data_IF_440691309909
#
_entry.id   IF_440691309909
#
_cell.length_a   1.000
_cell.length_b   1.000
_cell.length_c   1.000
_cell.angle_alpha   90.00
_cell.angle_beta   90.00
_cell.angle_gamma   90.00
#
_symmetry.space_group_name_H-M   'P 1'
#
loop_
_entity.id
_entity.type
_entity.pdbx_description
1 polymer ?
#
# COMPACT_ATOMS: atom_id res chain seq x y z
N UNK A 1 23.05 50.89 17.88
CA UNK A 1 21.75 50.01 18.91
C UNK A 1 20.74 50.80 18.88
N UNK A 2 19.62 50.78 17.53
CA UNK A 2 19.26 49.16 17.23
C UNK A 2 18.49 49.60 16.02
N UNK A 3 19.57 48.77 14.76
CA UNK A 3 18.55 48.54 13.62
C UNK A 3 17.45 47.54 13.84
N UNK A 4 16.30 48.14 14.32
CA UNK A 4 15.09 46.74 14.06
C UNK A 4 14.80 46.66 12.69
N UNK A 5 15.22 46.60 11.73
CA UNK A 5 14.94 46.16 10.44
C UNK A 5 13.30 45.28 10.70
N UNK A 6 12.45 45.55 10.79
CA UNK A 6 10.96 44.57 10.54
C UNK A 6 11.15 43.97 9.27
N UNK A 7 11.64 43.28 8.41
CA UNK A 7 11.48 42.74 7.47
C UNK A 7 10.33 42.25 7.29
N UNK A 8 9.43 43.12 6.32
CA UNK A 8 8.06 42.74 6.11
C UNK A 8 7.89 41.88 5.05
N UNK A 9 8.02 40.48 5.75
CA UNK A 9 7.49 39.73 4.54
C UNK A 9 6.68 39.87 3.36
N UNK A 10 7.14 39.05 2.74
CA UNK A 10 6.05 39.82 0.94
C UNK A 10 5.69 38.50 0.99
N UNK A 11 3.98 39.26 1.05
CA UNK A 11 3.12 38.77 0.89
C UNK A 11 3.16 37.46 -0.39
N UNK A 12 3.06 36.62 -0.23
CA UNK A 12 3.23 35.64 -1.68
C UNK A 12 1.80 35.36 -2.37
N UNK A 13 1.95 35.75 -3.86
CA UNK A 13 0.91 36.49 -4.66
C UNK A 13 0.38 35.02 -5.01
N UNK A 14 -0.55 35.04 -5.79
CA UNK A 14 -0.96 33.71 -6.79
C UNK A 14 -0.51 33.55 -7.97
N UNK A 15 0.75 34.51 -8.31
CA UNK A 15 1.37 34.29 -9.66
C UNK A 15 3.04 33.70 -8.87
N UNK A 16 3.22 34.19 -7.63
CA UNK A 16 4.34 33.13 -7.35
C UNK A 16 4.45 31.85 -7.00
N UNK A 17 3.18 31.80 -6.66
CA UNK A 17 2.75 30.18 -6.49
C UNK A 17 2.95 29.72 -7.81
N UNK A 18 1.95 29.99 -8.99
CA UNK A 18 2.01 29.75 -10.11
C UNK A 18 3.26 29.51 -11.10
N UNK A 19 3.87 30.41 -10.61
CA UNK A 19 5.65 30.51 -11.24
C UNK A 19 6.49 29.32 -10.28
N UNK A 20 6.35 28.71 -9.15
CA UNK A 20 6.87 27.85 -8.56
C UNK A 20 6.57 26.11 -9.28
N UNK A 21 5.30 26.32 -9.47
CA UNK A 21 4.75 24.69 -10.41
C UNK A 21 5.58 25.00 -11.61
N UNK A 22 5.26 25.81 -12.27
CA UNK A 22 6.03 25.97 -13.34
C UNK A 22 7.33 25.68 -13.54
N UNK A 23 8.12 26.37 -12.74
CA UNK A 23 9.57 25.85 -12.58
C UNK A 23 9.93 24.24 -12.14
N UNK A 24 9.00 23.97 -11.36
CA UNK A 24 9.43 22.90 -10.53
C UNK A 24 9.35 21.70 -11.54
N UNK A 25 8.74 21.83 -13.17
CA UNK A 25 8.10 20.73 -13.75
C UNK A 25 9.11 20.96 -15.00
N UNK A 26 10.11 22.25 -15.18
CA UNK A 26 10.60 22.78 -16.33
C UNK A 26 11.89 21.86 -15.79
N UNK A 27 13.00 21.97 -17.35
CA UNK A 27 14.42 21.07 -16.80
C UNK A 27 15.24 21.45 -15.69
N UNK A 28 15.33 20.74 -15.10
CA UNK A 28 16.19 21.13 -14.02
C UNK A 28 15.22 21.50 -12.35
N UNK A 29 14.05 21.41 -12.99
CA UNK A 29 12.83 21.57 -11.54
C UNK A 29 13.06 20.95 -10.51
N UNK A 30 12.63 20.47 -9.95
CA UNK A 30 12.79 19.62 -8.34
C UNK A 30 11.65 18.50 -8.73
N UNK A 31 10.21 18.79 -8.98
CA UNK A 31 9.05 18.11 -9.41
C UNK A 31 9.31 16.82 -10.35
N UNK A 32 9.76 17.37 -11.55
CA UNK A 32 10.54 17.27 -12.52
C UNK A 32 11.92 15.73 -12.46
N UNK A 33 12.69 16.29 -11.61
CA UNK A 33 14.25 15.37 -10.61
C UNK A 33 13.30 14.11 -10.15
N UNK A 34 12.22 14.80 -8.99
CA UNK A 34 10.88 13.77 -8.25
C UNK A 34 10.64 12.92 -8.93
N UNK A 35 10.31 13.13 -10.45
CA UNK A 35 9.64 12.18 -11.21
C UNK A 35 10.43 11.37 -11.86
N UNK A 36 11.55 11.62 -12.61
CA UNK A 36 12.62 11.51 -13.08
C UNK A 36 13.36 9.93 -12.26
N UNK A 37 13.58 10.26 -11.03
CA UNK A 37 14.36 9.25 -10.02
C UNK A 37 12.69 8.46 -9.04
N UNK A 38 11.36 8.32 -9.30
CA UNK A 38 10.27 7.64 -8.96
C UNK A 38 10.56 6.07 -9.97
N UNK A 39 10.27 5.22 -9.07
CA UNK A 39 9.66 3.88 -9.60
C UNK A 39 8.21 3.47 -8.82
N UNK A 40 7.74 2.79 -9.26
CA UNK A 40 6.29 2.10 -9.18
C UNK A 40 6.04 1.07 -8.01
N UNK A 41 7.07 0.77 -7.92
CA UNK A 41 7.46 -0.65 -7.02
C UNK A 41 8.91 -0.75 -6.71
N UNK A 42 9.18 -1.74 -6.22
CA UNK A 42 10.28 -2.05 -5.65
C UNK A 42 10.52 -4.05 -4.95
N UNK A 43 11.66 -4.60 -4.99
CA UNK A 43 11.46 -5.95 -4.04
C UNK A 43 12.44 -5.41 -2.92
N UNK A 44 12.48 -5.77 -2.12
CA UNK A 44 13.61 -5.65 -1.01
C UNK A 44 13.75 -7.12 -0.16
N UNK A 45 14.67 -7.98 -0.40
CA UNK A 45 14.29 -9.43 0.19
C UNK A 45 13.42 -9.69 -0.35
N UNK A 46 12.33 -10.30 0.93
CA UNK A 46 11.03 -10.73 0.86
C UNK A 46 9.95 -9.70 0.72
N UNK A 47 10.16 -8.40 0.58
CA UNK A 47 8.97 -7.21 0.60
C UNK A 47 8.80 -6.73 -0.81
N UNK A 48 7.57 -6.97 -0.90
CA UNK A 48 7.17 -6.17 -2.16
C UNK A 48 6.83 -4.57 -1.69
N UNK A 49 7.46 -3.49 -2.49
CA UNK A 49 6.72 -2.02 -1.93
C UNK A 49 5.77 -1.30 -3.56
N UNK A 50 5.08 -1.12 -2.96
CA UNK A 50 4.03 -0.49 -4.21
C UNK A 50 3.29 0.22 -3.77
N UNK A 51 2.77 1.90 -4.18
CA UNK A 51 1.95 2.91 -4.03
C UNK A 51 0.39 2.02 -2.83
N UNK A 52 -0.04 0.93 -3.75
CA UNK A 52 -1.86 1.33 -3.67
C UNK A 52 -2.10 -0.34 -3.59
N UNK A 53 -1.45 -1.05 -4.14
CA UNK A 53 -1.30 -1.99 -4.45
C UNK A 53 -1.88 -3.30 -5.77
N UNK A 54 -2.04 -4.06 -5.60
CA UNK A 54 -2.06 -5.35 -6.91
C UNK A 54 -3.28 -6.00 -6.96
N UNK A 55 -4.44 -5.77 -6.57
CA UNK A 55 -5.88 -5.77 -6.44
C UNK A 55 -6.25 -4.78 -6.89
N UNK A 56 -7.68 -4.60 -7.18
CA UNK A 56 -8.99 -3.09 -6.75
C UNK A 56 -9.92 -4.15 -7.37
N UNK A 57 -10.90 -3.75 -6.52
CA UNK A 57 -12.17 -4.19 -6.88
C UNK A 57 -13.42 -3.25 -7.40
N UNK A 58 -13.66 -3.75 -8.79
CA UNK A 58 -14.56 -3.24 -9.80
C UNK A 58 -15.93 -2.90 -9.34
N UNK A 59 -16.72 -1.83 -10.29
CA UNK A 59 -17.85 -1.76 -9.74
C UNK A 59 -18.83 -2.84 -10.04
N UNK A 60 -18.58 -3.76 -10.52
CA UNK A 60 -19.73 -5.22 -10.88
C UNK A 60 -19.10 -6.32 -9.69
N UNK A 61 -18.48 -5.75 -8.73
CA UNK A 61 -17.74 -6.55 -7.80
C UNK A 61 -16.51 -7.23 -8.43
N UNK A 62 -15.85 -7.44 -9.36
CA UNK A 62 -14.84 -8.60 -9.84
C UNK A 62 -13.53 -7.86 -9.00
N UNK A 63 -12.61 -8.77 -9.09
CA UNK A 63 -11.45 -8.63 -8.28
C UNK A 63 -10.76 -8.10 -9.58
N UNK A 64 -9.82 -7.59 -9.51
CA UNK A 64 -8.93 -7.10 -11.23
C UNK A 64 -7.97 -7.18 -10.57
N UNK A 65 -6.51 -7.65 -10.68
CA UNK A 65 -5.03 -8.03 -10.66
C UNK A 65 -4.18 -7.37 -11.60
N UNK A 66 -3.46 -6.65 -11.01
CA UNK A 66 -2.60 -5.80 -12.27
C UNK A 66 -0.78 -6.50 -12.23
N UNK A 67 -1.35 -7.97 -11.30
CA UNK A 67 0.44 -8.76 -11.51
C UNK A 67 0.28 -9.25 -12.52
N UNK A 68 1.71 -8.95 -12.83
CA UNK A 68 2.14 -9.22 -14.35
C UNK A 68 1.82 -8.78 -15.62
N UNK A 69 1.17 -7.59 -15.13
CA UNK A 69 0.45 -6.58 -16.40
C UNK A 69 1.57 -5.29 -16.33
N UNK A 70 1.86 -4.94 -17.58
CA UNK A 70 2.10 -3.64 -17.86
C UNK A 70 1.71 -3.29 -19.07
N UNK A 71 1.43 -1.85 -18.71
CA UNK A 71 0.86 -0.97 -19.85
C UNK A 71 1.42 -1.37 -21.40
N UNK A 72 1.24 -1.03 -22.70
CA UNK A 72 1.81 -0.86 -23.76
C UNK A 72 2.88 0.44 -23.70
N UNK A 73 4.41 0.28 -24.08
CA UNK A 73 5.35 1.32 -23.74
C UNK A 73 4.91 2.13 -24.89
N UNK A 74 4.17 1.68 -26.01
CA UNK A 74 4.14 2.92 -26.62
C UNK A 74 2.73 3.33 -26.40
N UNK A 75 2.21 5.26 -26.59
CA UNK A 75 1.30 4.99 -26.63
C UNK A 75 0.44 5.52 -27.98
N UNK A 76 0.70 4.59 -29.10
CA UNK A 76 -0.50 4.35 -29.77
C UNK A 76 -1.85 3.60 -29.33
N UNK A 77 -1.58 2.51 -28.36
CA UNK A 77 -2.08 2.18 -27.92
C UNK A 77 -2.96 2.83 -26.07
N UNK A 78 -3.83 3.48 -26.33
CA UNK A 78 -4.09 4.11 -25.18
C UNK A 78 -4.74 3.17 -24.29
N UNK A 79 -4.27 3.99 -22.58
CA UNK A 79 -4.84 2.93 -21.58
C UNK A 79 -5.74 2.05 -21.51
N UNK A 80 -7.08 2.97 -21.92
CA UNK A 80 -8.15 2.42 -22.15
C UNK A 80 -8.50 1.32 -23.11
N UNK A 81 -7.87 1.53 -24.33
CA UNK A 81 -7.88 0.19 -25.25
C UNK A 81 -7.09 -0.87 -24.83
N UNK A 82 -6.44 -0.58 -23.70
CA UNK A 82 -5.53 -2.10 -23.36
C UNK A 82 -6.27 -2.35 -22.18
N UNK A 83 -7.14 -2.02 -21.20
CA UNK A 83 -7.69 -2.01 -20.60
C UNK A 83 -8.99 -3.19 -20.91
N UNK A 84 -9.55 -2.61 -22.43
CA UNK A 84 -11.05 -3.21 -23.22
C UNK A 84 -10.36 -4.54 -23.89
N UNK A 85 -8.66 -4.41 -23.77
CA UNK A 85 -8.37 -5.97 -24.49
C UNK A 85 -8.22 -6.83 -23.44
N UNK A 86 -7.61 -6.53 -22.09
CA UNK A 86 -7.43 -7.27 -20.95
C UNK A 86 -9.04 -7.75 -20.81
N UNK A 87 -9.84 -6.55 -20.04
CA UNK A 87 -11.37 -7.18 -20.00
C UNK A 87 -11.94 -8.28 -20.53
N UNK A 88 -11.81 -8.07 -21.86
CA UNK A 88 -12.63 -9.06 -22.59
C UNK A 88 -11.78 -10.55 -23.11
N UNK A 89 -10.68 -10.53 -22.16
CA UNK A 89 -9.93 -11.88 -22.34
C UNK A 89 -10.30 -13.17 -20.91
N UNK A 90 -11.55 -11.88 -20.42
CA UNK A 90 -11.65 -12.68 -18.60
C UNK A 90 -13.17 -13.17 -18.84
N UNK A 91 -13.38 -14.19 -19.64
CA UNK A 91 -14.85 -15.08 -19.43
C UNK A 91 -14.49 -15.77 -18.94
N UNK A 92 -13.14 -16.55 -18.11
CA UNK A 92 -12.81 -17.86 -18.10
C UNK A 92 -12.45 -17.27 -16.37
N UNK A 93 -12.38 -17.90 -15.60
CA UNK A 93 -12.34 -17.20 -14.18
C UNK A 93 -11.03 -17.47 -13.78
N UNK A 94 -10.23 -16.58 -12.99
CA UNK A 94 -9.13 -16.66 -12.10
C UNK A 94 -7.66 -16.94 -12.57
N UNK A 95 -7.48 -16.44 -13.34
CA UNK A 95 -6.23 -16.87 -14.05
C UNK A 95 -5.20 -15.71 -13.25
N UNK A 96 -5.12 -16.07 -11.94
CA UNK A 96 -3.60 -15.22 -11.95
C UNK A 96 -2.77 -16.25 -12.45
N UNK A 97 -1.82 -14.88 -13.56
CA UNK A 97 -0.63 -15.41 -14.85
C UNK A 97 0.27 -16.07 -13.71
N UNK A 98 -0.10 -17.88 -13.50
CA UNK A 98 1.01 -18.75 -12.79
C UNK A 98 2.15 -18.81 -12.52
N UNK A 99 2.48 -18.07 -14.02
CA UNK A 99 4.23 -17.69 -14.16
C UNK A 99 4.62 -16.58 -14.22
N UNK A 100 3.81 -16.08 -13.44
CA UNK A 100 4.52 -14.32 -13.53
C UNK A 100 5.98 -14.31 -12.77
N UNK A 101 7.14 -14.04 -12.88
CA UNK A 101 8.37 -13.68 -12.23
C UNK A 101 8.23 -11.96 -11.71
N UNK A 102 7.71 -11.97 -10.44
CA UNK A 102 7.15 -10.81 -9.60
C UNK A 102 8.63 -9.37 -9.87
N UNK A 103 9.85 -10.18 -9.71
CA UNK A 103 10.67 -9.22 -9.74
C UNK A 103 10.83 -8.48 -11.08
N UNK A 104 10.78 -9.67 -12.10
CA UNK A 104 11.20 -9.53 -13.76
C UNK A 104 9.69 -8.20 -13.59
N UNK A 105 8.57 -8.55 -13.36
CA UNK A 105 7.31 -7.66 -13.61
C UNK A 105 7.75 -6.30 -13.09
N UNK A 106 8.14 -6.43 -12.10
CA UNK A 106 8.48 -4.79 -11.09
C UNK A 106 9.10 -3.99 -12.09
N UNK A 107 10.52 -4.69 -12.63
CA UNK A 107 11.44 -4.01 -13.25
C UNK A 107 10.80 -3.73 -15.03
N UNK A 108 9.93 -4.53 -15.45
CA UNK A 108 9.59 -4.30 -16.74
C UNK A 108 8.04 -3.08 -16.40
N UNK A 109 7.86 -2.95 -15.08
CA UNK A 109 6.89 -1.33 -14.68
C UNK A 109 7.65 -0.72 -14.83
N UNK A 110 8.84 -0.26 -14.38
CA UNK A 110 9.53 0.80 -13.82
C UNK A 110 10.28 0.97 -14.90
N UNK A 111 10.70 -0.03 -16.14
CA UNK A 111 11.04 0.30 -17.46
C UNK A 111 9.83 1.02 -18.41
N UNK A 112 8.76 1.03 -17.91
CA UNK A 112 7.50 1.52 -18.69
C UNK A 112 7.33 2.75 -18.22
N UNK A 113 7.39 2.91 -16.87
CA UNK A 113 7.02 4.41 -16.13
C UNK A 113 8.45 5.04 -16.61
N UNK A 114 9.64 4.55 -16.73
CA UNK A 114 10.87 5.79 -17.60
C UNK A 114 10.50 6.23 -18.74
N UNK A 115 9.90 4.88 -19.83
CA UNK A 115 9.52 5.38 -21.10
C UNK A 115 8.55 6.25 -20.91
N UNK A 116 7.72 6.02 -20.70
CA UNK A 116 6.51 7.01 -19.83
C UNK A 116 6.93 8.43 -19.81
N UNK A 117 7.68 8.44 -18.65
CA UNK A 117 8.69 10.37 -18.27
C UNK A 117 9.13 10.96 -19.37
N UNK A 118 9.80 9.62 -20.34
CA UNK A 118 11.11 10.57 -21.63
C UNK A 118 9.67 10.93 -22.45
N UNK A 119 8.91 9.82 -22.48
CA UNK A 119 7.84 10.47 -23.54
C UNK A 119 7.28 11.76 -23.59
N UNK A 120 6.98 12.30 -21.93
CA UNK A 120 6.43 13.34 -21.02
C UNK A 120 7.31 14.52 -21.69
N UNK A 121 8.53 13.99 -21.68
CA UNK A 121 10.02 15.43 -21.58
C UNK A 121 9.97 15.65 -22.99
N UNK A 122 9.86 14.88 -23.94
CA UNK A 122 9.63 14.92 -25.35
C UNK A 122 8.43 15.47 -26.11
N UNK A 123 7.30 15.59 -24.99
CA UNK A 123 6.16 15.71 -26.08
C UNK A 123 4.99 16.31 -24.73
N UNK A 124 5.83 17.67 -23.55
CA UNK A 124 5.22 17.89 -22.72
C UNK A 124 3.88 18.62 -22.58
N UNK A 125 3.15 18.74 -23.61
CA UNK A 125 2.16 19.25 -24.38
C UNK A 125 1.21 18.65 -25.21
N UNK A 126 0.01 18.77 -25.31
CA UNK A 126 -0.67 18.84 -26.20
C UNK A 126 0.04 19.26 -27.78
N UNK A 127 -0.41 18.25 -28.83
CA UNK A 127 -0.26 18.35 -29.71
C UNK A 127 -1.36 19.65 -30.57
N UNK A 128 -1.03 19.92 -31.96
CA UNK A 128 -2.03 21.20 -31.71
C UNK A 128 -3.48 20.22 -32.27
N UNK A 129 -3.69 18.95 -32.58
CA UNK A 129 -5.17 18.53 -32.70
C UNK A 129 -5.22 17.92 -31.59
N UNK A 130 -4.91 18.05 -30.05
CA UNK A 130 -5.02 17.84 -29.17
C UNK A 130 -5.66 16.20 -29.18
N UNK A 131 -4.52 15.21 -30.08
CA UNK A 131 -4.84 13.64 -30.04
C UNK A 131 -3.32 12.87 -29.37
N UNK A 132 -2.84 13.63 -28.91
CA UNK A 132 -1.75 13.51 -28.33
C UNK A 132 -1.02 14.22 -27.48
N UNK A 133 -0.41 13.99 -26.29
CA UNK A 133 0.77 14.23 -25.22
C UNK A 133 1.16 13.38 -24.56
N UNK A 134 2.72 13.44 -24.45
CA UNK A 134 3.62 11.73 -23.80
C UNK A 134 3.10 11.82 -22.87
N UNK A 135 3.29 10.90 -22.05
CA UNK A 135 3.29 10.44 -20.66
C UNK A 135 1.41 10.45 -20.06
N UNK A 136 0.71 10.54 -21.20
CA UNK A 136 -0.95 10.04 -21.21
C UNK A 136 -0.91 8.88 -20.29
N UNK A 137 -0.85 7.69 -20.79
CA UNK A 137 -0.77 6.27 -20.43
C UNK A 137 -0.47 6.31 -18.76
N UNK A 138 0.31 6.57 -17.95
CA UNK A 138 0.92 7.04 -17.04
C UNK A 138 0.16 8.17 -16.43
N UNK A 139 -0.07 9.21 -17.00
CA UNK A 139 -1.51 10.08 -16.28
C UNK A 139 -2.81 9.03 -15.66
N UNK A 140 -3.00 8.24 -16.78
CA UNK A 140 -4.35 7.46 -16.50
C UNK A 140 -3.63 6.25 -15.66
N UNK A 141 -2.79 5.51 -15.75
CA UNK A 141 -2.55 4.57 -14.91
C UNK A 141 -2.05 5.10 -13.25
N UNK A 142 -2.03 6.19 -13.08
CA UNK A 142 -2.12 7.31 -11.69
C UNK A 142 -3.10 7.95 -11.38
N UNK A 143 -4.04 7.64 -11.99
CA UNK A 143 -5.71 8.27 -11.48
C UNK A 143 -6.24 7.31 -10.99
N UNK A 144 -6.69 7.90 -10.09
CA UNK A 144 -8.25 7.28 -9.07
C UNK A 144 -8.83 6.77 -10.08
N UNK A 145 -9.16 5.06 -9.57
CA UNK A 145 -9.94 3.97 -10.47
C UNK A 145 -9.52 3.61 -11.72
N UNK A 146 -7.87 3.96 -12.00
CA UNK A 146 -7.38 3.34 -12.72
C UNK A 146 -7.54 1.47 -12.98
N UNK A 147 -8.18 0.56 -13.74
CA UNK A 147 -8.33 -0.41 -13.36
C UNK A 147 -6.93 -1.74 -13.05
N UNK A 148 -5.55 -1.39 -13.82
CA UNK A 148 -4.74 -2.41 -13.56
C UNK A 148 -4.06 -1.45 -13.29
N UNK A 149 -3.30 -1.07 -12.18
CA UNK A 149 -2.53 -0.09 -11.53
C UNK A 149 -2.11 -0.35 -9.81
N UNK A 150 -0.56 -0.68 -10.10
CA UNK A 150 0.18 -0.67 -8.46
C UNK A 150 -0.20 0.64 -7.56
N UNK A 151 -1.12 1.38 -8.31
CA UNK A 151 -0.62 3.22 -7.27
C UNK A 151 -2.01 2.89 -7.20
N UNK A 152 -3.48 2.64 -8.04
CA UNK A 152 -4.55 3.19 -7.59
C UNK A 152 -5.47 2.04 -7.01
N UNK A 153 -4.48 0.56 -7.03
CA UNK A 153 -4.46 -0.90 -5.98
C UNK A 153 -5.13 -0.70 -4.94
N UNK A 154 -6.25 -1.16 -3.98
CA UNK A 154 -6.62 -0.60 -3.10
C UNK A 154 -7.10 -2.30 -2.01
N UNK A 155 -6.97 -2.01 -1.70
CA UNK A 155 -6.73 -3.77 -0.30
C UNK A 155 -7.99 -3.52 0.67
N UNK A 156 -8.94 -2.66 0.14
CA UNK A 156 -10.20 -2.56 1.03
C UNK A 156 -11.52 -3.34 0.25
N UNK A 157 -12.42 -3.72 1.01
CA UNK A 157 -13.52 -3.73 0.17
C UNK A 157 -14.40 -2.86 -0.35
N UNK A 158 -15.32 -2.45 -0.76
CA UNK A 158 -16.21 -1.34 -0.95
C UNK A 158 -16.94 -0.70 0.55
N UNK A 159 -17.06 -1.49 1.16
CA UNK A 159 -17.42 -1.22 2.67
C UNK A 159 -16.49 -0.75 2.98
N UNK A 160 -15.24 -0.27 3.15
CA UNK A 160 -13.95 -0.04 3.61
C UNK A 160 -13.48 -0.53 4.18
N UNK A 161 -13.70 -1.83 4.24
CA UNK A 161 -13.34 -3.03 5.47
C UNK A 161 -11.85 -3.49 4.75
N UNK A 162 -11.02 -3.93 5.88
CA UNK A 162 -9.29 -4.65 5.31
C UNK A 162 -10.22 -5.67 4.10
N UNK A 163 -9.63 -6.31 2.73
CA UNK A 163 -9.85 -7.31 2.15
C UNK A 163 -8.55 -8.26 2.35
N UNK A 164 -9.12 -9.60 1.88
CA UNK A 164 -7.90 -10.35 1.65
C UNK A 164 -7.99 -10.50 0.24
N UNK A 165 -6.61 -11.07 -0.17
CA UNK A 165 -6.52 -11.23 -1.90
C UNK A 165 -6.85 -12.72 -2.00
N UNK A 166 -7.24 -12.77 -3.10
CA UNK A 166 -7.28 -14.31 -3.59
C UNK A 166 -6.00 -15.07 -2.93
N UNK A 167 -6.21 -16.56 -3.08
CA UNK A 167 -5.70 -17.60 -2.31
C UNK A 167 -4.28 -17.61 -3.09
N UNK A 168 -4.72 -18.06 -4.63
CA UNK A 168 -3.69 -18.24 -5.79
C UNK A 168 -2.53 -17.06 -5.99
N UNK A 169 -2.82 -15.54 -5.62
CA UNK A 169 -2.16 -14.33 -5.62
C UNK A 169 -1.10 -14.69 -4.42
N UNK A 170 -1.41 -14.72 -3.38
CA UNK A 170 -0.89 -14.94 -2.34
C UNK A 170 0.13 -16.17 -2.18
N UNK A 171 -0.30 -17.43 -2.65
CA UNK A 171 0.55 -18.73 -3.10
C UNK A 171 1.56 -18.43 -4.07
N UNK A 172 1.01 -17.18 -5.22
CA UNK A 172 2.41 -17.27 -6.15
C UNK A 172 3.12 -16.29 -5.36
N UNK A 173 3.15 -15.49 -4.65
CA UNK A 173 4.09 -14.57 -4.24
C UNK A 173 5.25 -15.40 -3.47
N UNK A 174 4.35 -16.25 -2.83
CA UNK A 174 5.36 -17.01 -1.39
C UNK A 174 6.09 -18.13 -2.02
N UNK A 175 5.89 -18.47 -3.13
CA UNK A 175 6.58 -19.45 -4.18
C UNK A 175 7.70 -18.69 -4.68
N UNK A 176 7.67 -17.15 -4.75
CA UNK A 176 8.91 -16.57 -5.23
C UNK A 176 9.48 -15.73 -4.22
N UNK A 177 9.62 -16.50 -2.65
CA UNK A 177 9.66 -16.05 -1.95
C UNK A 177 9.72 -14.17 -1.14
N UNK A 178 8.65 -14.06 -1.84
CA UNK A 178 7.95 -13.15 -0.91
C UNK A 178 6.23 -13.17 -0.07
N UNK A 179 7.27 -12.62 1.41
CA UNK A 179 5.83 -12.52 2.52
C UNK A 179 5.48 -12.11 2.75
N UNK A 180 5.42 -10.67 2.34
CA UNK A 180 5.05 -9.39 2.43
C UNK A 180 4.82 -8.05 1.39
N UNK A 181 3.72 -7.44 1.76
CA UNK A 181 3.87 -6.02 0.84
C UNK A 181 3.28 -4.79 1.27
N UNK A 182 4.17 -3.94 1.18
CA UNK A 182 3.76 -2.66 1.91
C UNK A 182 3.14 -1.45 1.14
N UNK A 183 2.14 -0.95 1.26
CA UNK A 183 1.06 0.17 0.50
C UNK A 183 1.01 1.53 1.14
N UNK A 184 0.79 2.00 0.55
CA UNK A 184 0.78 3.45 1.44
C UNK A 184 -0.48 4.71 0.43
N UNK A 185 -1.63 3.86 -0.27
CA UNK A 185 -2.45 4.73 -1.59
C UNK A 185 -3.73 5.31 -0.16
N UNK A 186 -3.92 3.96 0.50
CA UNK A 186 -5.59 4.06 1.34
C UNK A 186 -5.06 4.38 2.79
N UNK A 187 -5.24 5.12 3.14
CA UNK A 187 -5.43 5.35 4.57
C UNK A 187 -6.74 4.41 5.35
N UNK A 188 -5.98 3.52 6.17
CA UNK A 188 -7.39 2.74 6.50
C UNK A 188 -7.36 2.94 8.45
N UNK A 189 -7.80 4.64 8.63
CA UNK A 189 -8.06 4.20 10.27
C UNK A 189 -6.89 4.73 10.88
N UNK A 190 -6.88 4.97 12.15
CA UNK A 190 -5.55 5.46 13.18
C UNK A 190 -4.59 4.44 13.49
N UNK A 191 -4.14 3.66 12.47
CA UNK A 191 -2.92 3.05 12.67
C UNK A 191 -2.03 2.16 11.72
N UNK A 192 -1.37 1.32 11.03
CA UNK A 192 -1.26 0.98 9.88
C UNK A 192 -2.02 -0.47 10.03
N UNK A 193 -2.77 -0.79 8.77
CA UNK A 193 -3.16 -1.89 8.83
C UNK A 193 -2.53 -3.24 8.53
N UNK A 194 -3.04 -3.66 8.84
CA UNK A 194 -1.95 -5.29 8.12
C UNK A 194 -2.92 -6.13 8.10
N UNK A 195 -2.58 -7.00 6.78
CA UNK A 195 -3.94 -7.99 6.14
C UNK A 195 -2.74 -8.97 6.38
N UNK A 196 -3.68 -10.37 6.67
CA UNK A 196 -3.10 -11.63 7.69
C UNK A 196 -3.61 -12.72 6.58
N UNK A 197 -3.24 -12.94 5.47
CA UNK A 197 -3.06 -14.12 4.50
C UNK A 197 -2.54 -15.27 4.96
N UNK A 198 -3.95 -16.34 4.85
CA UNK A 198 -3.27 -17.90 5.41
C UNK A 198 -3.06 -18.34 4.01
N UNK A 199 -1.10 -18.66 3.74
CA UNK A 199 -0.61 -19.70 2.87
C UNK A 199 -0.80 -20.87 2.94
N UNK A 200 -1.65 -21.72 1.76
CA UNK A 200 -1.29 -22.91 2.13
C UNK A 200 0.14 -23.53 0.99
N UNK A 201 0.20 -24.73 2.06
CA UNK A 201 1.47 -25.07 0.56
C UNK A 201 1.07 -26.33 -0.01
N UNK A 202 1.47 -26.59 -1.48
CA UNK A 202 0.92 -27.63 -1.89
C UNK A 202 -0.28 -29.02 -1.86
N UNK A 203 -1.36 -28.77 -1.82
CA UNK A 203 -1.76 -29.95 -1.48
C UNK A 203 -2.52 -29.65 0.48
N UNK A 204 -1.53 -28.94 0.94
CA UNK A 204 -1.89 -29.04 2.33
C UNK A 204 -3.21 -28.22 2.62
N UNK A 205 -4.14 -28.92 3.73
CA UNK A 205 -5.16 -28.30 3.52
C UNK A 205 -5.29 -27.25 5.28
N UNK A 206 -4.01 -27.70 5.48
CA UNK A 206 -3.79 -26.30 6.66
C UNK A 206 -2.07 -25.29 6.30
N UNK A 207 -2.87 -24.45 6.90
CA UNK A 207 -1.84 -22.87 6.25
C UNK A 207 -0.72 -23.27 7.47
N UNK A 208 0.51 -23.22 6.41
CA UNK A 208 1.99 -22.68 7.07
C UNK A 208 2.26 -21.45 7.64
N UNK A 209 2.01 -20.69 7.05
CA UNK A 209 2.70 -19.05 7.38
C UNK A 209 1.69 -18.60 6.96
N UNK A 210 1.83 -17.18 7.50
CA UNK A 210 1.24 -15.93 6.70
C UNK A 210 1.54 -15.32 5.88
N UNK A 211 1.26 -14.74 4.79
CA UNK A 211 1.50 -13.86 3.54
C UNK A 211 0.90 -11.85 4.15
N UNK A 212 1.37 -11.51 4.70
CA UNK A 212 0.94 -9.92 5.16
C UNK A 212 1.10 -8.94 4.34
N UNK A 213 -0.01 -7.85 3.76
CA UNK A 213 0.18 -7.06 3.36
C UNK A 213 -0.42 -5.68 4.35
N UNK A 214 0.72 -4.72 4.37
CA UNK A 214 0.60 -3.74 5.26
C UNK A 214 0.44 -2.10 4.59
N UNK A 215 -0.86 -1.92 5.17
CA UNK A 215 -1.14 -0.29 4.97
C UNK A 215 -0.44 0.33 5.70
N UNK A 216 0.10 1.32 5.02
CA UNK A 216 1.28 2.18 6.11
C UNK A 216 1.26 3.37 5.66
N UNK A 217 -0.01 3.97 5.31
CA UNK A 217 0.16 5.91 4.43
C UNK A 217 0.21 6.45 5.23
N UNK A 218 0.77 7.76 5.04
CA UNK A 218 1.49 8.87 5.72
C UNK A 218 0.15 9.79 6.90
N UNK A 219 -1.21 9.30 6.23
CA UNK A 219 -2.43 10.01 6.62
C UNK A 219 -2.75 9.79 8.15
N UNK A 220 -1.97 8.74 8.82
CA UNK A 220 -1.99 8.18 10.15
C UNK A 220 -2.33 9.79 11.23
N UNK A 221 -3.35 10.24 11.30
CA UNK A 221 -3.26 11.66 12.12
C UNK A 221 -4.67 11.51 13.76
N UNK A 222 -4.30 12.56 14.20
CA UNK A 222 -4.95 12.41 15.27
C UNK A 222 -6.45 13.68 14.72
N UNK A 223 -7.72 12.70 14.44
CA UNK A 223 -8.60 13.12 13.85
C UNK A 223 -9.87 14.38 14.77
N UNK A 224 -8.98 13.69 16.35
CA UNK A 224 -9.67 14.62 17.02
C UNK A 224 -8.93 16.31 17.37
N UNK A 225 -7.88 16.36 16.83
CA UNK A 225 -6.74 17.98 16.52
C UNK A 225 -8.06 18.72 15.67
N UNK A 226 -7.85 19.75 16.31
CA UNK A 226 -7.77 20.83 15.59
C UNK A 226 -7.37 21.09 14.10
N UNK A 227 -6.38 20.75 13.74
CA UNK A 227 -5.54 20.76 12.59
C UNK A 227 -5.38 19.08 12.13
N UNK A 228 -6.06 18.51 12.18
CA UNK A 228 -5.83 17.25 11.96
C UNK A 228 -4.78 16.55 11.78
N UNK A 229 -3.34 16.98 12.89
CA UNK A 229 -2.11 16.41 12.82
C UNK A 229 -2.28 15.93 14.53
N UNK A 230 -2.33 16.30 15.72
CA UNK A 230 -2.32 16.51 16.57
C UNK A 230 -1.45 15.36 17.49
N UNK A 231 -1.20 14.46 18.39
CA UNK A 231 -0.26 13.65 18.84
C UNK A 231 0.17 12.12 17.97
N UNK A 232 -0.61 11.83 16.99
CA UNK A 232 -1.07 10.60 16.82
C UNK A 232 0.11 10.23 15.60
N UNK A 233 1.52 9.16 15.46
CA UNK A 233 2.58 8.94 14.79
C UNK A 233 2.56 7.46 14.73
N UNK A 234 2.72 7.33 13.50
CA UNK A 234 2.75 5.27 13.16
C UNK A 234 3.87 5.11 12.53
N UNK A 235 4.71 4.24 12.77
CA UNK A 235 5.94 3.97 11.82
C UNK A 235 5.82 2.15 11.97
N UNK A 236 6.38 2.01 10.66
CA UNK A 236 6.16 0.65 10.26
C UNK A 236 8.30 0.60 10.06
N UNK A 237 8.61 -0.71 10.69
CA UNK A 237 10.35 -0.80 10.60
C UNK A 237 10.40 -2.09 10.07
N UNK A 238 10.88 -2.16 9.08
CA UNK A 238 10.97 -3.55 8.19
C UNK A 238 12.64 -3.46 8.60
N UNK A 239 13.31 -4.94 9.50
CA UNK A 239 14.18 -5.01 9.75
C UNK A 239 15.30 -6.12 9.07
N UNK A 240 16.11 -6.53 8.38
CA UNK A 240 16.84 -7.00 7.81
C UNK A 240 17.95 -7.77 8.63
N UNK A 241 17.93 -8.83 8.80
CA UNK A 241 19.04 -9.67 9.68
C UNK A 241 20.27 -10.59 8.94
N UNK A 242 21.38 -9.94 8.79
CA UNK A 242 22.34 -10.36 8.31
C UNK A 242 21.95 -12.26 8.87
N UNK A 243 22.02 -12.78 7.60
CA UNK A 243 22.46 -14.16 7.63
C UNK A 243 23.98 -15.07 8.59
N UNK A 244 23.67 -15.67 10.15
CA UNK A 244 24.46 -15.92 10.50
C UNK A 244 24.35 -15.60 11.90
N UNK A 245 23.43 -14.28 12.86
CA UNK A 245 23.08 -14.63 14.07
C UNK A 245 21.99 -15.35 14.35
N UNK A 246 22.62 -16.76 14.51
CA UNK A 246 21.60 -17.49 15.34
C UNK A 246 22.82 -17.42 16.54
N UNK A 247 22.19 -17.80 17.59
CA UNK A 247 23.11 -17.57 19.03
C UNK A 247 23.37 -18.96 19.27
N UNK A 248 22.35 -19.77 18.67
CA UNK A 248 22.27 -21.20 18.87
C UNK A 248 22.53 -21.99 17.42
N UNK A 249 23.97 -23.08 17.65
CA UNK A 249 24.35 -23.16 16.09
C UNK A 249 23.75 -24.71 15.89
N UNK A 250 22.42 -24.40 15.47
CA UNK A 250 21.70 -25.63 14.84
C UNK A 250 21.49 -24.80 12.92
N UNK A 251 22.37 -25.52 12.59
CA UNK A 251 21.75 -25.43 11.23
C UNK A 251 20.54 -26.04 10.79
N UNK A 252 18.99 -25.42 11.16
CA UNK A 252 17.89 -25.84 10.82
C UNK A 252 17.89 -25.10 9.25
N UNK A 253 17.37 -26.03 8.37
CA UNK A 253 16.94 -25.80 7.19
C UNK A 253 15.54 -25.27 7.20
N UNK A 254 15.10 -25.17 8.42
CA UNK A 254 14.19 -23.95 8.25
C UNK A 254 14.51 -22.75 8.54
N UNK A 255 15.40 -21.75 7.62
CA UNK A 255 15.42 -20.05 7.72
C UNK A 255 14.14 -19.84 8.12
N UNK A 256 13.88 -19.34 8.81
CA UNK A 256 13.32 -18.17 9.18
C UNK A 256 13.29 -17.36 8.40
N UNK A 257 12.33 -16.52 7.26
CA UNK A 257 12.13 -15.58 7.02
C UNK A 257 13.80 -14.00 7.72
N UNK A 258 14.42 -14.07 7.15
CA UNK A 258 15.41 -13.02 7.63
C UNK A 258 14.54 -11.82 8.11
N UNK A 259 13.81 -11.01 8.23
CA UNK A 259 13.19 -9.80 7.91
C UNK A 259 11.95 -9.96 9.43
N UNK A 260 12.12 -8.93 9.98
CA UNK A 260 11.15 -8.72 11.33
C UNK A 260 10.39 -7.07 10.98
N UNK A 261 8.99 -7.62 10.96
CA UNK A 261 8.46 -5.79 10.84
C UNK A 261 7.79 -5.81 11.96
N UNK A 262 8.85 -4.74 12.84
CA UNK A 262 8.02 -3.94 13.61
C UNK A 262 6.51 -2.55 13.27
N UNK A 263 5.86 -2.49 13.89
CA UNK A 263 4.83 -1.35 14.01
C UNK A 263 4.90 -1.07 15.49
N UNK A 264 5.26 0.63 15.28
CA UNK A 264 5.13 1.11 16.91
C UNK A 264 4.24 2.60 16.11
N UNK A 265 4.14 3.02 17.88
CA UNK A 265 3.17 4.57 17.33
C UNK A 265 2.66 5.12 18.53
N UNK A 266 1.96 6.18 18.41
CA UNK A 266 1.46 6.32 19.39
C UNK A 266 -0.81 6.75 19.37
N UNK A 267 -1.57 6.49 19.23
CA UNK A 267 -2.73 6.29 19.26
C UNK A 267 -3.37 7.68 20.39
N UNK A 268 -4.73 8.25 19.50
CA UNK A 268 -5.09 8.94 20.56
C UNK A 268 -6.50 8.86 19.93
N UNK A 269 -7.99 8.76 20.54
CA UNK A 269 -8.98 8.39 20.32
C UNK A 269 -9.98 8.56 21.47
N UNK A 270 -10.66 9.57 21.70
CA UNK A 270 -11.30 10.00 22.64
C UNK A 270 -12.34 9.32 22.91
N UNK A 271 -13.16 8.69 22.02
CA UNK A 271 -14.32 8.15 21.92
C UNK A 271 -14.07 6.57 22.07
N UNK A 272 -13.16 6.22 22.36
CA UNK A 272 -12.55 4.38 23.13
C UNK A 272 -11.93 4.74 24.02
N UNK A 273 -11.12 5.90 24.75
CA UNK A 273 -10.42 6.88 25.94
C UNK A 273 -9.14 5.60 25.56
N UNK A 274 -8.51 5.51 24.50
CA UNK A 274 -7.44 4.92 23.91
C UNK A 274 -6.35 6.54 23.67
N UNK A 275 -5.34 6.63 24.86
CA UNK A 275 -4.19 7.83 24.64
C UNK A 275 -3.15 6.81 25.13
N UNK A 276 -2.57 6.04 24.26
CA UNK A 276 -1.35 5.50 24.38
C UNK A 276 0.15 5.13 23.75
N UNK A 277 0.85 4.89 23.82
CA UNK A 277 1.85 3.87 22.77
C UNK A 277 1.71 2.94 22.35
N UNK A 278 1.99 1.97 21.22
CA UNK A 278 1.79 1.10 20.52
C UNK A 278 3.28 0.18 20.29
N UNK A 279 3.45 -0.84 20.44
CA UNK A 279 4.78 -1.43 19.65
C UNK A 279 4.64 -3.05 19.48
N UNK A 280 4.67 -3.62 18.75
CA UNK A 280 4.57 -5.18 18.73
C UNK A 280 5.58 -5.53 17.13
N UNK A 281 5.86 -6.72 17.45
CA UNK A 281 6.30 -7.49 16.22
C UNK A 281 5.42 -7.92 15.38
N UNK A 282 4.93 -7.95 14.13
CA UNK A 282 3.44 -8.66 13.35
C UNK A 282 3.56 -9.44 13.04
N UNK A 283 4.54 -10.63 12.91
CA UNK A 283 4.77 -12.06 13.40
C UNK A 283 4.51 -12.66 14.72
N UNK A 284 5.15 -12.14 15.73
CA UNK A 284 4.25 -12.53 16.80
C UNK A 284 3.30 -12.59 17.65
N UNK A 285 2.27 -11.59 16.80
CA UNK A 285 0.42 -11.07 17.02
C UNK A 285 0.15 -12.18 16.58
N UNK A 286 -1.22 -13.10 16.97
CA UNK A 286 -1.77 -14.10 16.16
C UNK A 286 -2.90 -13.51 15.60
N UNK A 287 -3.25 -12.55 16.12
CA UNK A 287 -4.80 -11.97 15.88
C UNK A 287 -4.66 -10.26 15.33
N UNK A 288 -3.95 -9.25 15.50
CA UNK A 288 -3.80 -8.32 14.37
C UNK A 288 -3.84 -9.14 13.16
N UNK A 289 -4.36 -7.96 12.57
CA UNK A 289 -4.96 -8.57 10.60
C UNK A 289 -5.53 -9.67 10.50
N UNK A 290 -6.26 -9.70 11.60
CA UNK A 290 -7.86 -10.62 11.13
C UNK A 290 -9.00 -10.40 11.31
N UNK A 291 -9.79 -10.64 10.51
CA UNK A 291 -11.34 -10.75 11.03
C UNK A 291 -11.84 -11.38 12.06
N UNK A 292 -12.09 -10.81 12.75
CA UNK A 292 -13.39 -11.69 14.00
C UNK A 292 -14.37 -12.18 13.47
N UNK A 293 -15.04 -13.18 14.09
CA UNK A 293 -16.49 -13.67 14.14
C UNK A 293 -17.22 -12.62 14.14
N UNK A 294 -17.50 -11.56 14.61
CA UNK A 294 -18.05 -10.60 14.99
C UNK A 294 -18.41 -9.43 13.78
N UNK A 295 -17.38 -9.40 12.46
CA UNK A 295 -17.18 -9.21 11.27
C UNK A 295 -16.38 -7.79 11.69
N UNK A 296 -15.69 -7.95 13.22
CA UNK A 296 -14.49 -6.41 13.66
C UNK A 296 -13.32 -7.02 12.53
N UNK A 297 -12.37 -5.91 12.67
CA UNK A 297 -11.38 -5.93 12.30
C UNK A 297 -10.48 -5.48 13.41
N UNK A 298 -9.28 -6.85 13.59
CA UNK A 298 -8.30 -6.70 14.65
C UNK A 298 -7.17 -5.49 13.99
N UNK A 299 -6.86 -4.40 14.35
CA UNK A 299 -6.60 -3.12 13.92
C UNK A 299 -4.63 -3.26 14.39
N UNK A 300 -4.49 -3.49 15.37
CA UNK A 300 -3.47 -3.20 16.95
C UNK A 300 -3.49 -3.65 18.04
N UNK A 301 -2.06 -4.33 18.47
CA UNK A 301 -1.95 -4.83 19.90
C UNK A 301 -1.86 -3.25 20.56
N UNK A 302 -2.42 -3.34 21.89
CA UNK A 302 -2.58 -1.72 22.75
C UNK A 302 -1.87 -2.59 24.06
N UNK A 303 -1.62 -1.72 24.95
CA UNK A 303 -0.84 -1.74 26.46
C UNK A 303 -1.53 -2.96 26.87
N UNK A 304 -0.94 -4.07 27.87
CA UNK A 304 -2.00 -5.11 28.70
C UNK A 304 -2.47 -5.38 27.43
N UNK A 305 -1.68 -6.38 27.11
CA UNK A 305 -2.99 -7.14 25.90
C UNK A 305 -4.19 -6.90 25.31
N UNK A 306 -4.31 -5.87 24.86
CA UNK A 306 -5.92 -5.42 24.74
C UNK A 306 -5.52 -5.05 23.51
N UNK A 307 -6.65 -4.95 22.65
CA UNK A 307 -6.88 -5.22 21.03
C UNK A 307 -7.44 -3.82 20.67
N UNK A 308 -6.76 -2.96 19.89
CA UNK A 308 -8.07 -2.34 19.07
C UNK A 308 -8.24 -2.82 18.28
N UNK A 309 -9.91 -2.78 17.87
CA UNK A 309 -10.54 -3.30 16.95
C UNK A 309 -11.54 -2.27 16.24
N UNK A 310 -11.77 -2.68 14.88
CA UNK A 310 -12.93 -1.96 13.82
C UNK A 310 -14.00 -2.40 13.11
N UNK A 311 -15.03 -1.86 12.87
CA UNK A 311 -15.46 -1.88 11.84
C UNK A 311 -16.09 -0.94 10.66
N UNK A 312 -15.79 -0.60 9.73
CA UNK A 312 -16.63 0.21 8.92
C UNK A 312 -17.78 -0.25 8.14
N UNK A 313 -18.55 1.07 8.03
CA UNK A 313 -19.68 0.88 7.90
C UNK A 313 -19.92 2.61 6.90
N UNK A 314 -20.87 1.96 5.49
CA UNK A 314 -20.84 3.13 4.63
C UNK A 314 -19.70 3.19 4.04
N UNK A 315 -18.91 2.94 3.68
CA UNK A 315 -17.56 3.73 3.19
C UNK A 315 -16.22 4.59 3.86
N UNK A 316 -16.83 5.17 4.45
CA UNK A 316 -16.51 6.30 5.64
C UNK A 316 -16.26 6.43 7.45
N UNK A 317 -17.59 5.59 7.60
CA UNK A 317 -17.66 5.75 8.96
C UNK A 317 -17.07 4.45 9.64
N UNK A 318 -15.76 4.37 10.55
CA UNK A 318 -15.02 3.81 11.26
C UNK A 318 -15.07 3.96 12.82
N UNK A 319 -15.89 2.97 13.29
CA UNK A 319 -16.26 2.37 14.76
C UNK A 319 -14.71 1.74 15.41
N UNK A 320 -14.67 1.80 16.23
CA UNK A 320 -13.61 1.83 17.12
C UNK A 320 -14.05 1.09 18.44
N UNK A 321 -13.44 -0.41 19.22
CA UNK A 321 -13.67 -0.52 20.20
C UNK A 321 -12.46 -1.63 20.83
N UNK A 322 -12.39 -1.26 21.96
CA UNK A 322 -11.02 -1.99 22.77
C UNK A 322 -11.60 -3.17 23.47
N UNK A 323 -11.04 -4.48 23.06
CA UNK A 323 -11.09 -6.03 23.33
C UNK A 323 -10.26 -6.42 24.43
N UNK A 324 -10.19 -6.97 25.66
CA UNK A 324 -9.19 -8.10 26.27
C UNK A 324 -9.02 -8.81 24.67
N UNK A 325 -7.46 -9.04 25.33
CA UNK A 325 -7.14 -10.88 24.62
C UNK A 325 -8.26 -11.54 24.80
N UNK A 326 -8.70 -12.22 25.45
CA UNK A 326 -9.96 -13.27 26.10
C UNK A 326 -10.97 -12.67 25.22
N UNK A 327 -11.42 -11.62 25.08
CA UNK A 327 -12.70 -11.53 24.14
C UNK A 327 -12.70 -11.92 23.04
N UNK A 328 -10.96 -11.51 22.42
CA UNK A 328 -10.44 -11.23 20.99
C UNK A 328 -10.14 -13.11 20.39
N UNK A 329 -9.52 -14.02 21.65
CA UNK A 329 -9.24 -15.61 21.61
C UNK A 329 -11.03 -15.96 21.45
N UNK A 330 -11.81 -15.46 21.93
CA UNK A 330 -13.46 -15.98 22.14
C UNK A 330 -14.17 -15.68 20.50
N UNK A 331 -13.50 -14.46 20.31
CA UNK A 331 -13.92 -13.73 18.42
C UNK A 331 -13.37 -14.46 17.60
N UNK A 332 -12.03 -14.98 17.76
CA UNK A 332 -12.05 -15.80 16.49
C UNK A 332 -11.72 -16.43 15.59
N UNK A 333 -11.75 -16.37 14.23
CA UNK A 333 -12.25 -17.62 13.73
C UNK A 333 -10.74 -18.95 13.98
N UNK A 334 -11.35 -19.60 14.74
CA UNK A 334 -10.64 -20.77 15.28
C UNK A 334 -10.61 -21.28 13.75
N UNK A 335 -9.86 -21.60 13.24
CA UNK A 335 -9.12 -22.86 12.37
C UNK A 335 -7.78 -22.98 12.34
#
# INVERSE_FOLDING_TARGET
PDDNVLQKEEAISDENVLDSFLESVQEGGDLRAYLKHCVLGAVLGSTLLVHGGIIMTANDGRVRSCLGRVPPADSTVSYAAWVAELDALHDEEDQVIEKVDIRQWIDELNGWYAAQILEWERYPTWNATHTFRGGENLQHYVNTGAAYSVVSGRHLERSGMPKQMPQAMTTLLWSQQLHRMLVGHTPHGNAPTIVKHRVLHDGSSSPTRDFQVIMCDTSYSDMDAPDMRGQCASMVVVIHHPHGTSTDGHDDDKKQDDVTVWVEGFIHHEPTNVHESYGFNTSEDPFVGRALRTGEWVKTLLAHDRYLVCVVKDSRAYTYSVKSRDEVCEAAVLV
#
